data_IF_941015331894
#
_entry.id   IF_941015331894
#
_cell.length_a   1.000
_cell.length_b   1.000
_cell.length_c   1.000
_cell.angle_alpha   90.00
_cell.angle_beta   90.00
_cell.angle_gamma   90.00
#
_symmetry.space_group_name_H-M   'P 1'
#
loop_
_entity.id
_entity.type
_entity.pdbx_description
1 polymer ?
#
# COMPACT_ATOMS: atom_id res chain seq x y z
N UNK A 1 1.88 -3.25 -0.53
CA UNK A 1 1.07 -2.05 -1.92
C UNK A 1 -0.43 -2.12 -1.73
N UNK A 2 -0.66 -0.66 -2.06
CA UNK A 2 -1.95 -0.35 -1.92
C UNK A 2 -2.40 0.18 -3.45
N UNK A 3 -3.13 -0.16 -4.07
CA UNK A 3 -3.22 0.03 -5.77
C UNK A 3 -2.67 -0.56 -6.22
N UNK A 4 -3.36 -1.57 -7.40
CA UNK A 4 -2.32 -2.25 -8.21
C UNK A 4 -3.19 -1.90 -9.72
N UNK A 5 -3.04 -0.65 -10.05
CA UNK A 5 -3.03 -0.26 -11.19
C UNK A 5 -1.70 -1.04 -12.16
N UNK A 6 -1.46 -0.51 -12.81
CA UNK A 6 -0.06 -0.52 -14.30
C UNK A 6 1.30 -0.56 -13.25
N UNK A 7 1.04 0.67 -12.60
CA UNK A 7 2.31 1.05 -12.01
C UNK A 7 2.51 0.11 -11.10
N UNK A 8 1.69 0.25 -10.30
CA UNK A 8 1.25 -0.52 -8.67
C UNK A 8 1.62 -1.98 -9.24
N UNK A 9 1.25 -2.60 -9.77
CA UNK A 9 1.38 -4.07 -9.81
C UNK A 9 2.54 -4.38 -10.36
N UNK A 10 3.36 -3.40 -11.49
CA UNK A 10 4.69 -4.09 -12.07
C UNK A 10 5.62 -3.50 -11.05
N UNK A 11 5.40 -2.14 -10.04
CA UNK A 11 6.03 -2.47 -8.91
C UNK A 11 6.54 -3.17 -7.43
N UNK A 12 5.71 -3.72 -7.56
CA UNK A 12 4.80 -5.16 -6.83
C UNK A 12 6.11 -6.17 -7.25
N UNK A 13 5.79 -6.71 -8.60
CA UNK A 13 6.26 -7.28 -9.08
C UNK A 13 7.93 -7.33 -8.97
N UNK A 14 8.27 -6.49 -9.41
CA UNK A 14 9.60 -5.66 -9.92
C UNK A 14 10.23 -5.80 -7.70
N UNK A 15 9.98 -5.22 -6.99
CA UNK A 15 10.30 -5.59 -6.05
C UNK A 15 10.22 -7.32 -5.32
N UNK A 16 9.41 -8.09 -5.68
CA UNK A 16 9.35 -9.35 -5.61
C UNK A 16 10.84 -10.30 -6.65
N UNK A 17 11.24 -9.84 -7.58
CA UNK A 17 12.28 -10.09 -8.59
C UNK A 17 13.38 -9.83 -7.75
N UNK A 18 13.55 -8.37 -7.43
CA UNK A 18 14.34 -7.79 -6.20
C UNK A 18 14.78 -8.78 -4.78
N UNK A 19 14.07 -9.64 -4.82
CA UNK A 19 14.14 -10.83 -3.08
C UNK A 19 13.39 -10.18 -2.18
N UNK A 20 12.32 -9.19 -2.30
CA UNK A 20 11.92 -8.46 -1.10
C UNK A 20 9.97 -9.19 -1.37
N UNK A 21 9.92 -9.60 0.10
CA UNK A 21 7.99 -10.13 0.04
C UNK A 21 7.64 -8.68 0.02
N UNK A 22 6.45 -8.94 -0.85
CA UNK A 22 5.52 -7.95 -0.82
C UNK A 22 3.83 -8.63 -1.17
N UNK A 23 3.19 -7.72 -0.20
CA UNK A 23 1.70 -7.97 -0.27
C UNK A 23 1.00 -7.45 -0.79
N UNK A 24 0.02 -7.22 -1.97
CA UNK A 24 -0.53 -6.46 -2.35
C UNK A 24 -2.32 -6.10 -2.42
N UNK A 25 -2.63 -5.48 -2.40
CA UNK A 25 -4.15 -5.01 -2.56
C UNK A 25 -4.74 -3.91 -3.45
N UNK A 26 -6.01 -4.35 -3.80
CA UNK A 26 -7.04 -3.09 -4.85
C UNK A 26 -8.56 -3.38 -4.24
N UNK A 27 -9.20 -2.54 -4.67
CA UNK A 27 -10.54 -2.42 -4.05
C UNK A 27 -11.41 -3.32 -5.72
N UNK A 28 -10.51 -3.60 -6.53
CA UNK A 28 -10.99 -3.95 -7.43
C UNK A 28 -10.68 -5.50 -7.74
N UNK A 29 -11.30 -6.50 -6.68
CA UNK A 29 -10.86 -8.00 -7.26
C UNK A 29 -10.45 -8.79 -8.43
N UNK A 30 -10.32 -8.49 -8.73
CA UNK A 30 -10.32 -8.73 -10.79
C UNK A 30 -8.46 -8.59 -10.84
N UNK A 31 -7.42 -7.25 -9.96
CA UNK A 31 -6.24 -7.21 -9.85
C UNK A 31 -6.33 -7.96 -8.95
N UNK A 32 -6.47 -8.23 -7.72
CA UNK A 32 -6.28 -9.11 -6.90
C UNK A 32 -5.78 -10.73 -7.17
N UNK A 33 -6.77 -10.75 -8.28
CA UNK A 33 -6.40 -12.17 -9.13
C UNK A 33 -5.87 -12.02 -10.22
N UNK A 34 -5.50 -11.21 -11.04
CA UNK A 34 -4.64 -10.96 -11.98
C UNK A 34 -3.47 -11.09 -11.21
N UNK A 35 -2.91 -10.22 -10.11
CA UNK A 35 -1.81 -10.61 -9.39
C UNK A 35 -1.44 -11.58 -8.61
N UNK A 36 -2.36 -12.83 -8.47
CA UNK A 36 -2.24 -13.82 -8.10
C UNK A 36 -1.73 -14.75 -8.77
N UNK A 37 -1.82 -14.45 -10.15
CA UNK A 37 -2.04 -15.69 -11.23
C UNK A 37 -0.10 -15.07 -12.02
N UNK A 38 0.17 -13.89 -12.00
CA UNK A 38 1.37 -13.23 -12.43
C UNK A 38 2.49 -13.73 -11.28
N UNK A 39 2.15 -13.97 -9.67
CA UNK A 39 2.65 -13.95 -8.22
C UNK A 39 3.27 -15.91 -7.94
N UNK A 40 2.94 -16.65 -8.95
CA UNK A 40 2.51 -18.24 -8.81
C UNK A 40 4.38 -18.58 -8.90
N UNK A 41 6.00 -17.89 -8.82
CA UNK A 41 7.11 -17.95 -8.68
C UNK A 41 7.68 -17.20 -7.94
N UNK A 42 6.34 -16.07 -7.68
CA UNK A 42 7.36 -14.88 -6.86
C UNK A 42 7.02 -14.53 -5.11
N UNK A 43 7.33 -14.44 -4.85
CA UNK A 43 7.53 -13.77 -3.33
C UNK A 43 6.40 -12.94 -3.20
N UNK A 44 5.09 -13.10 -3.68
CA UNK A 44 4.19 -12.01 -4.01
C UNK A 44 3.03 -12.64 -3.27
N UNK A 45 2.32 -12.03 -2.40
CA UNK A 45 1.00 -12.57 -2.12
C UNK A 45 -0.33 -11.05 -2.43
N UNK A 46 -1.59 -11.59 -2.27
CA UNK A 46 -2.27 -10.44 -2.57
C UNK A 46 -3.68 -10.68 -1.78
N UNK A 47 -3.90 -9.35 -0.90
CA UNK A 47 -4.34 -9.70 0.50
C UNK A 47 -6.16 -8.91 0.07
N UNK A 48 -7.71 -9.27 0.27
CA UNK A 48 -8.50 -9.85 -0.22
C UNK A 48 -9.50 -8.25 0.71
N UNK A 49 -8.36 -7.82 1.89
CA UNK A 49 -8.91 -6.59 3.12
C UNK A 49 -7.79 -6.03 3.39
N UNK A 50 -7.67 -4.44 3.88
CA UNK A 50 -6.65 -4.10 4.20
C UNK A 50 -5.97 -4.31 5.41
N UNK A 51 -7.13 -5.03 6.61
CA UNK A 51 -6.97 -5.94 7.59
C UNK A 51 -5.94 -6.99 7.59
N UNK A 52 -6.70 -7.42 6.36
CA UNK A 52 -5.67 -8.68 6.10
C UNK A 52 -3.94 -8.15 5.56
N UNK A 53 -4.03 -7.48 4.54
CA UNK A 53 -2.91 -6.61 4.45
C UNK A 53 -2.01 -6.02 5.40
N UNK A 54 -2.21 -5.53 6.17
CA UNK A 54 -1.51 -5.14 7.48
C UNK A 54 -1.61 -5.86 8.49
N UNK A 55 -2.03 -6.93 8.61
CA UNK A 55 -1.86 -8.20 9.32
C UNK A 55 -0.89 -9.07 9.04
N UNK A 56 -0.41 -8.56 7.82
CA UNK A 56 0.65 -9.59 7.27
C UNK A 56 2.00 -9.08 6.50
N UNK A 57 1.82 -7.60 7.37
CA UNK A 57 3.09 -7.32 7.42
C UNK A 57 3.72 -7.80 8.39
N UNK A 58 5.34 -7.32 8.21
CA UNK A 58 6.07 -7.42 9.25
C UNK A 58 6.19 -5.74 10.30
N UNK A 59 6.30 -5.80 11.63
CA UNK A 59 6.38 -4.34 12.34
C UNK A 59 7.44 -4.76 12.46
N UNK A 60 8.08 -2.76 12.32
CA UNK A 60 7.16 -1.93 11.48
C UNK A 60 6.86 -2.18 10.46
N UNK A 61 5.47 -1.89 10.44
CA UNK A 61 4.94 -1.79 9.19
C UNK A 61 5.09 -0.78 8.14
N UNK A 62 5.16 -1.19 6.64
CA UNK A 62 5.00 -0.48 5.64
C UNK A 62 4.29 -0.69 4.70
N UNK A 63 3.34 0.53 4.66
CA UNK A 63 2.20 0.48 3.53
C UNK A 63 2.47 1.47 2.55
N UNK A 64 2.93 1.18 1.43
CA UNK A 64 3.01 2.04 0.25
C UNK A 64 1.93 1.86 -0.55
N UNK A 65 1.25 3.25 -1.04
CA UNK A 65 0.29 3.55 -1.98
C UNK A 65 0.62 4.10 -3.61
N UNK A 66 0.07 3.35 -4.18
CA UNK A 66 -0.17 3.88 -5.76
C UNK A 66 -1.00 3.91 -6.20
N UNK A 67 -2.07 5.05 -5.83
CA UNK A 67 -3.55 5.50 -6.18
C UNK A 67 -3.40 6.47 -6.86
N UNK A 68 -4.29 7.16 -7.25
CA UNK A 68 -4.58 8.36 -7.96
C UNK A 68 -4.79 9.46 -6.82
N UNK A 69 -3.79 10.58 -7.21
CA UNK A 69 -3.75 11.22 -6.43
C UNK A 69 -4.96 12.62 -5.98
N UNK A 70 -4.78 13.18 -4.85
CA UNK A 70 -6.26 13.78 -3.92
C UNK A 70 -6.83 12.72 -3.14
N UNK A 71 -8.18 13.09 -3.45
CA UNK A 71 -9.07 12.31 -2.49
C UNK A 71 -9.05 10.58 -2.06
N UNK A 72 -8.44 10.17 -3.52
CA UNK A 72 -8.22 8.39 -3.32
C UNK A 72 -6.84 8.10 -1.96
N UNK A 73 -5.88 8.91 -2.25
CA UNK A 73 -5.13 8.78 -1.16
C UNK A 73 -5.82 8.86 0.22
N UNK A 74 -6.23 10.36 0.36
CA UNK A 74 -6.99 10.28 1.64
C UNK A 74 -8.10 9.56 2.19
N UNK A 75 -8.41 8.93 1.68
CA UNK A 75 -9.08 7.45 1.68
C UNK A 75 -8.81 6.28 2.04
N UNK A 76 -7.84 6.04 1.46
CA UNK A 76 -6.54 5.06 1.44
C UNK A 76 -6.43 4.91 2.62
N UNK A 77 -5.70 6.31 3.45
CA UNK A 77 -4.76 6.53 4.76
C UNK A 77 -5.77 6.60 5.60
N UNK A 78 -6.95 6.57 5.65
CA UNK A 78 -8.30 7.18 6.75
C UNK A 78 -8.55 5.41 6.99
N UNK A 79 -8.52 5.11 5.83
CA UNK A 79 -9.16 3.26 5.95
C UNK A 79 -7.86 1.98 6.16
N UNK A 80 -6.73 2.73 6.30
CA UNK A 80 -5.50 1.82 6.50
C UNK A 80 -4.74 2.25 8.20
N UNK A 81 -5.02 3.63 8.31
CA UNK A 81 -5.26 3.98 9.89
C UNK A 81 -5.62 3.01 10.87
N UNK A 82 -6.62 2.49 10.82
CA UNK A 82 -6.98 1.75 12.45
C UNK A 82 -6.51 0.35 12.55
N UNK A 83 -5.52 0.26 11.47
CA UNK A 83 -5.12 -1.07 11.82
C UNK A 83 -3.20 -0.93 12.01
N UNK A 84 -2.85 0.14 11.99
CA UNK A 84 -1.03 0.88 12.22
C UNK A 84 -1.10 1.25 13.83
N UNK A 85 0.02 0.79 13.83
CA UNK A 85 -0.04 1.07 15.41
C UNK A 85 1.77 2.36 15.10
N UNK A 86 2.04 3.48 16.49
CA UNK A 86 2.69 4.25 16.04
C UNK A 86 4.35 3.50 15.93
N UNK A 87 4.61 4.10 14.83
CA UNK A 87 6.07 4.04 14.29
C UNK A 87 5.61 2.76 13.02
N UNK A 88 4.96 2.38 12.99
CA UNK A 88 4.42 2.65 11.41
C UNK A 88 4.52 3.32 10.41
N UNK A 89 4.80 3.04 8.88
CA UNK A 89 4.91 3.82 8.03
C UNK A 89 3.66 3.95 6.86
N UNK A 90 3.27 5.34 6.50
CA UNK A 90 2.72 5.50 5.05
C UNK A 90 3.93 5.77 4.13
N UNK A 91 3.52 5.14 2.65
CA UNK A 91 4.27 5.76 1.71
C UNK A 91 3.31 6.28 0.49
N UNK A 92 3.28 7.28 0.24
CA UNK A 92 2.36 7.94 -1.00
C UNK A 92 3.72 7.78 -1.89
N UNK A 93 3.59 6.85 -3.05
CA UNK A 93 4.34 6.40 -4.28
C UNK A 93 3.33 7.40 -5.30
N UNK A 94 2.74 8.05 -5.18
CA UNK A 94 1.76 8.64 -6.34
C UNK A 94 2.41 10.08 -6.64
N UNK A 95 1.61 10.71 -7.80
CA UNK A 95 2.11 12.08 -8.05
C UNK A 95 1.25 13.22 -7.56
N UNK A 96 1.05 13.11 -6.00
CA UNK A 96 0.41 14.01 -5.08
C UNK A 96 1.33 15.28 -4.73
N UNK A 97 1.01 16.51 -5.56
CA UNK A 97 1.30 17.74 -4.42
C UNK A 97 1.89 17.43 -3.43
N UNK A 98 3.04 18.14 -3.64
CA UNK A 98 3.51 18.19 -2.17
C UNK A 98 3.31 19.01 -0.81
N UNK A 99 2.30 19.71 -0.94
CA UNK A 99 1.65 20.94 -0.42
C UNK A 99 0.61 19.94 0.76
N UNK A 100 0.18 18.55 -0.01
CA UNK A 100 -1.29 17.86 0.37
C UNK A 100 -0.28 16.91 1.26
N UNK A 101 1.36 16.26 1.00
CA UNK A 101 2.48 15.36 1.29
C UNK A 101 2.56 16.44 3.15
N UNK A 102 2.82 17.81 3.03
CA UNK A 102 3.14 18.45 3.96
C UNK A 102 1.66 18.20 5.14
N UNK A 103 0.55 18.38 4.63
CA UNK A 103 -0.19 18.53 5.56
C UNK A 103 -0.52 17.16 5.97
N UNK A 104 -1.08 16.10 5.07
CA UNK A 104 -0.47 14.87 5.65
C UNK A 104 0.30 14.24 6.41
N UNK A 105 1.18 14.41 5.82
CA UNK A 105 2.64 14.20 7.67
C UNK A 105 2.49 14.93 8.59
N UNK A 106 1.96 16.28 8.62
CA UNK A 106 1.59 16.95 10.04
C UNK A 106 0.47 16.18 10.80
N UNK A 107 -0.85 15.21 10.00
CA UNK A 107 -1.47 15.20 10.97
C UNK A 107 -1.55 13.82 11.33
N UNK A 108 -0.71 12.93 10.47
CA UNK A 108 -0.15 11.47 10.61
C UNK A 108 0.99 11.69 12.02
N UNK A 109 1.72 12.90 11.92
CA UNK A 109 2.77 12.76 12.92
C UNK A 109 2.18 13.12 14.13
N UNK A 110 0.91 13.81 14.42
CA UNK A 110 0.24 14.00 15.82
C UNK A 110 -0.51 12.50 15.94
N UNK A 111 -0.67 11.05 15.22
CA UNK A 111 -0.58 10.05 15.43
C UNK A 111 -0.23 9.11 16.15
N UNK A 112 1.08 9.50 16.10
CA UNK A 112 2.66 8.31 16.59
C UNK A 112 3.11 7.81 14.87
N UNK A 113 2.64 8.25 13.68
CA UNK A 113 3.25 7.62 12.35
C UNK A 113 4.11 8.43 11.80
#
# INVERSE_FOLDING_TARGET
MVGLGVMGRNFTLNMADHGFSVIGYDKDLGKIQELRKEAEERKVLAAESLEQLVGMLKVPRSVMMLVPAGPPVDAVILDVLPFLEPGDMIIDGGNSPFTDTNTRAQNLMRKGM
#
